data_IF_386329227825
#
_entry.id   IF_386329227825
#
_cell.length_a   1.000
_cell.length_b   1.000
_cell.length_c   1.000
_cell.angle_alpha   90.00
_cell.angle_beta   90.00
_cell.angle_gamma   90.00
#
_symmetry.space_group_name_H-M   'P 1'
#
loop_
_entity.id
_entity.type
_entity.pdbx_description
1 polymer ?
#
# COMPACT_ATOMS: atom_id res chain seq x y z
N UNK A 1 -2.45 -54.80 8.00
CA UNK A 1 -1.38 -54.95 7.24
C UNK A 1 -1.39 -54.26 5.76
N UNK A 2 -2.43 -54.92 5.08
CA UNK A 2 -2.42 -54.57 3.29
C UNK A 2 -3.33 -53.08 3.67
N UNK A 3 -4.33 -52.75 4.20
CA UNK A 3 -4.90 -50.82 4.76
C UNK A 3 -3.37 -50.13 4.62
N UNK A 4 -2.37 -50.37 5.63
CA UNK A 4 -1.67 -49.28 5.80
C UNK A 4 -0.03 -49.22 4.50
N UNK A 5 -0.43 -50.60 3.55
CA UNK A 5 0.16 -50.46 2.36
C UNK A 5 -0.37 -49.64 1.42
N UNK A 6 -1.97 -49.84 1.04
CA UNK A 6 -2.82 -48.80 0.42
C UNK A 6 -2.48 -47.66 0.33
N UNK A 7 -1.91 -46.84 1.86
CA UNK A 7 -1.77 -45.51 2.43
C UNK A 7 -0.57 -45.26 1.95
N UNK A 8 0.26 -46.21 2.98
CA UNK A 8 2.23 -45.88 2.74
C UNK A 8 2.93 -46.58 1.78
N UNK A 9 2.77 -47.79 1.19
CA UNK A 9 2.89 -48.67 0.42
C UNK A 9 3.87 -47.93 -0.57
N UNK A 10 3.34 -47.05 -1.13
CA UNK A 10 4.56 -46.26 -2.24
C UNK A 10 4.48 -44.87 -2.15
N UNK A 11 5.60 -44.01 -2.71
CA UNK A 11 6.30 -42.52 -2.19
C UNK A 11 4.68 -41.81 -2.83
N UNK A 12 4.24 -41.98 -4.04
CA UNK A 12 2.70 -41.66 -4.07
C UNK A 12 1.35 -41.79 -3.24
N UNK A 13 1.63 -42.72 -2.71
CA UNK A 13 0.39 -42.93 -2.17
C UNK A 13 0.40 -41.97 -0.50
N UNK A 14 2.00 -42.29 -0.03
CA UNK A 14 2.55 -41.41 1.04
C UNK A 14 2.13 -39.89 0.92
N UNK A 15 2.80 -39.44 -0.46
CA UNK A 15 2.46 -38.03 -0.27
C UNK A 15 1.19 -37.17 -0.62
N UNK A 16 0.13 -38.28 -1.11
CA UNK A 16 -1.43 -38.27 -0.99
C UNK A 16 -1.85 -38.49 0.79
N UNK A 17 -1.43 -39.10 1.11
CA UNK A 17 -2.29 -39.38 2.33
C UNK A 17 -1.14 -38.44 3.26
N UNK A 18 -0.12 -38.23 3.00
CA UNK A 18 -0.05 -37.02 3.94
C UNK A 18 -0.55 -35.58 3.74
N UNK A 19 -0.88 -35.29 2.55
CA UNK A 19 -1.81 -34.12 2.04
C UNK A 19 -3.32 -34.09 3.18
N UNK A 20 -3.56 -35.27 2.88
CA UNK A 20 -4.79 -35.78 4.06
C UNK A 20 -4.25 -35.30 5.18
N UNK A 21 -3.33 -36.20 5.57
CA UNK A 21 -3.18 -35.38 7.10
C UNK A 21 -3.07 -33.94 7.13
N UNK A 22 -2.20 -33.24 6.19
CA UNK A 22 -2.50 -32.14 6.68
C UNK A 22 -2.96 -30.79 6.49
N UNK A 23 -3.94 -31.06 5.34
CA UNK A 23 -5.13 -30.30 4.84
C UNK A 23 -6.59 -30.91 5.05
N UNK A 24 -6.96 -32.29 4.64
CA UNK A 24 -7.89 -33.02 4.61
C UNK A 24 -8.46 -33.92 6.08
N UNK A 25 -9.01 -34.91 6.23
CA UNK A 25 -9.54 -35.92 7.02
C UNK A 25 -8.20 -36.80 7.70
N UNK A 26 -7.61 -36.02 8.51
CA UNK A 26 -6.33 -36.58 8.95
C UNK A 26 -6.75 -37.98 10.34
N UNK A 27 -8.13 -38.32 10.68
CA UNK A 27 -8.36 -38.94 11.47
C UNK A 27 -8.68 -40.53 11.13
N UNK A 28 -8.67 -41.02 9.79
CA UNK A 28 -8.70 -42.14 9.14
C UNK A 28 -7.36 -42.53 9.21
N UNK A 29 -6.46 -41.79 8.41
CA UNK A 29 -5.06 -42.49 8.13
C UNK A 29 -4.41 -42.25 9.74
N UNK A 30 -4.42 -41.69 10.31
CA UNK A 30 -3.94 -41.73 12.34
C UNK A 30 -4.17 -42.47 12.40
N UNK A 31 -5.77 -43.25 12.41
CA UNK A 31 -6.81 -44.29 13.15
C UNK A 31 -5.66 -45.62 12.95
N UNK A 32 -5.92 -45.84 11.11
CA UNK A 32 -5.13 -46.73 10.40
C UNK A 32 -3.46 -47.14 10.95
N UNK A 33 -2.66 -46.21 10.98
CA UNK A 33 -1.41 -46.20 11.73
C UNK A 33 -1.38 -46.67 12.88
N UNK A 34 -2.36 -45.98 14.22
CA UNK A 34 -2.69 -46.54 14.99
C UNK A 34 -2.96 -47.91 15.95
N UNK A 35 -4.14 -48.41 14.88
CA UNK A 35 -4.06 -49.99 15.20
C UNK A 35 -3.32 -50.77 14.48
N UNK A 36 -2.94 -50.37 13.31
CA UNK A 36 -2.23 -51.69 12.39
C UNK A 36 -0.86 -51.27 12.66
N UNK A 37 0.10 -50.82 13.60
CA UNK A 37 1.46 -49.99 13.73
C UNK A 37 1.68 -50.35 15.18
N UNK A 38 1.31 -48.89 15.80
CA UNK A 38 1.80 -48.40 17.11
C UNK A 38 1.03 -47.42 17.52
N UNK A 39 0.02 -47.82 18.73
CA UNK A 39 -0.43 -46.62 19.48
C UNK A 39 0.15 -44.87 19.23
N UNK A 40 1.74 -44.55 19.77
CA UNK A 40 2.72 -43.98 19.41
C UNK A 40 2.24 -43.15 18.10
N UNK A 41 2.04 -43.69 17.00
CA UNK A 41 1.68 -43.04 15.92
C UNK A 41 0.66 -41.70 16.02
N UNK A 42 -0.09 -42.11 16.67
CA UNK A 42 -1.76 -41.00 17.24
C UNK A 42 -1.03 -39.57 17.99
N UNK A 43 0.12 -39.75 18.68
CA UNK A 43 0.84 -38.84 19.15
C UNK A 43 1.76 -38.06 18.23
N UNK A 44 2.52 -38.84 17.51
CA UNK A 44 3.45 -38.26 16.59
C UNK A 44 2.83 -37.82 15.95
N UNK A 45 1.77 -37.97 15.13
CA UNK A 45 0.76 -37.41 14.32
C UNK A 45 0.31 -36.44 14.66
N UNK A 46 -0.37 -35.63 15.84
CA UNK A 46 -1.28 -34.74 17.04
C UNK A 46 0.18 -33.73 16.75
N UNK A 47 1.34 -34.16 17.11
CA UNK A 47 2.09 -33.00 17.42
C UNK A 47 2.45 -32.20 16.21
N UNK A 48 2.99 -33.60 15.14
CA UNK A 48 3.15 -32.65 14.06
C UNK A 48 2.23 -31.93 13.43
N UNK A 49 0.77 -31.98 13.56
CA UNK A 49 -0.06 -30.89 12.90
C UNK A 49 0.06 -30.29 13.96
N UNK A 50 -0.10 -29.77 15.47
CA UNK A 50 0.11 -28.95 16.41
C UNK A 50 1.12 -27.65 15.84
N UNK A 51 2.57 -28.51 15.58
CA UNK A 51 3.38 -27.72 15.18
C UNK A 51 3.13 -26.84 14.01
N UNK A 52 2.14 -27.57 12.31
CA UNK A 52 2.13 -27.20 11.38
C UNK A 52 0.88 -25.96 11.77
N UNK A 53 -0.27 -26.15 12.10
CA UNK A 53 -1.40 -25.21 12.22
C UNK A 53 -0.86 -24.03 12.92
N UNK A 54 0.16 -24.28 14.14
CA UNK A 54 0.72 -22.58 14.34
C UNK A 54 1.42 -22.28 13.96
N UNK A 55 2.64 -22.77 12.89
CA UNK A 55 2.99 -22.51 11.68
C UNK A 55 2.52 -21.91 10.64
N UNK A 56 1.41 -22.40 10.33
CA UNK A 56 0.35 -21.59 9.52
C UNK A 56 -0.50 -20.10 9.34
N UNK A 57 -0.61 -20.64 11.08
CA UNK A 57 -1.27 -19.26 11.24
C UNK A 57 -0.06 -17.90 11.82
N UNK A 58 0.99 -18.91 12.37
CA UNK A 58 2.21 -17.51 12.34
C UNK A 58 2.81 -17.05 10.62
N UNK A 59 2.82 -17.82 10.13
CA UNK A 59 2.89 -17.31 8.82
C UNK A 59 1.98 -16.47 8.08
N UNK A 60 0.46 -17.22 8.31
CA UNK A 60 -0.52 -16.12 7.48
C UNK A 60 -0.41 -14.71 8.11
N UNK A 61 -0.25 -14.63 9.34
CA UNK A 61 -0.45 -13.47 10.37
C UNK A 61 0.74 -12.28 10.00
N UNK A 62 1.73 -13.37 9.64
CA UNK A 62 3.21 -12.59 9.59
C UNK A 62 2.62 -11.54 8.08
N UNK A 63 2.13 -12.33 6.79
CA UNK A 63 2.03 -11.72 5.88
C UNK A 63 0.72 -10.79 5.52
N UNK A 64 -0.12 -11.24 6.40
CA UNK A 64 -0.66 -9.81 6.94
C UNK A 64 -0.26 -8.42 7.55
N UNK A 65 0.12 -9.02 8.45
CA UNK A 65 1.30 -7.52 9.11
C UNK A 65 1.88 -7.04 7.91
N UNK A 66 2.49 -7.74 7.12
CA UNK A 66 3.58 -7.29 6.28
C UNK A 66 3.37 -6.27 5.08
N UNK A 67 1.86 -7.00 4.69
CA UNK A 67 0.97 -6.21 3.40
C UNK A 67 0.61 -5.11 4.49
N UNK A 68 0.06 -5.04 5.59
CA UNK A 68 -0.78 -3.32 6.54
C UNK A 68 0.29 -2.84 6.36
N UNK A 69 1.79 -3.18 6.86
CA UNK A 69 2.81 -2.34 6.75
C UNK A 69 3.17 -1.84 5.89
N UNK A 70 2.85 -2.36 4.44
CA UNK A 70 3.13 -1.78 3.75
C UNK A 70 2.29 -0.67 2.87
N UNK A 71 1.44 -0.96 2.93
CA UNK A 71 0.22 0.12 2.55
C UNK A 71 0.54 1.29 3.18
N UNK A 72 0.63 1.21 5.15
CA UNK A 72 0.63 2.29 5.21
C UNK A 72 1.68 3.10 5.49
N UNK A 73 2.94 2.22 5.10
CA UNK A 73 4.51 3.40 4.46
C UNK A 73 3.89 3.75 3.41
N UNK A 74 3.38 3.46 2.07
CA UNK A 74 2.67 3.70 0.62
C UNK A 74 1.98 5.16 0.99
N UNK A 75 1.20 5.42 1.94
CA UNK A 75 0.20 6.33 2.35
C UNK A 75 1.02 7.46 3.53
N UNK A 76 2.27 7.18 4.09
CA UNK A 76 2.70 8.24 4.38
C UNK A 76 3.61 8.79 3.95
N UNK A 77 4.55 8.02 2.94
CA UNK A 77 5.09 8.47 1.86
C UNK A 77 4.34 9.07 0.68
N UNK A 78 3.76 9.42 0.34
CA UNK A 78 2.33 9.76 -0.20
C UNK A 78 2.61 10.97 0.52
N UNK A 79 1.73 11.53 1.94
CA UNK A 79 1.85 12.33 1.97
C UNK A 79 3.00 13.24 2.42
N UNK A 80 4.06 12.78 3.05
CA UNK A 80 5.03 13.15 2.56
C UNK A 80 5.56 13.73 1.33
N UNK A 81 5.38 13.24 0.43
CA UNK A 81 5.78 13.53 -1.38
C UNK A 81 4.73 14.97 -1.16
N UNK A 82 3.36 14.74 -1.13
CA UNK A 82 2.43 15.90 -0.73
C UNK A 82 3.03 17.23 -0.54
N UNK A 83 3.19 16.61 1.12
CA UNK A 83 3.57 18.11 2.04
C UNK A 83 4.88 18.62 1.47
N UNK A 84 6.13 17.82 0.40
CA UNK A 84 7.50 18.31 -0.35
C UNK A 84 6.76 19.17 -1.53
N UNK A 85 5.78 18.72 -2.28
CA UNK A 85 5.57 19.22 -3.00
C UNK A 85 4.78 20.74 -2.78
N UNK A 86 3.59 20.48 -1.54
CA UNK A 86 2.91 21.98 -1.12
C UNK A 86 4.35 22.92 -1.02
N UNK A 87 4.99 22.38 0.23
CA UNK A 87 5.84 23.98 0.58
C UNK A 87 6.80 24.26 -0.72
N UNK A 88 7.32 23.22 -1.74
CA UNK A 88 7.71 23.71 -2.78
C UNK A 88 7.16 25.01 -3.84
N UNK A 89 6.00 24.61 -3.99
CA UNK A 89 4.70 25.04 -4.53
C UNK A 89 4.55 27.05 -4.00
N UNK A 90 4.57 26.54 -2.12
CA UNK A 90 4.16 27.85 -1.73
C UNK A 90 5.25 28.78 -1.89
N UNK A 91 6.70 28.29 -1.62
CA UNK A 91 7.94 28.91 -1.87
C UNK A 91 8.22 29.20 -3.33
N UNK A 92 7.49 28.66 -4.15
CA UNK A 92 7.80 29.02 -5.58
C UNK A 92 6.70 30.08 -6.16
N UNK A 93 5.55 29.88 -5.63
CA UNK A 93 4.51 31.33 -5.41
C UNK A 93 5.20 32.45 -5.14
N UNK A 94 5.47 32.20 -3.58
CA UNK A 94 5.61 33.62 -3.00
C UNK A 94 7.02 34.41 -3.79
N UNK A 95 8.05 33.75 -4.36
CA UNK A 95 9.04 34.65 -5.35
C UNK A 95 8.35 35.17 -6.19
N UNK A 96 7.66 34.41 -7.08
CA UNK A 96 6.76 34.46 -7.96
C UNK A 96 5.74 36.08 -7.35
N UNK A 97 5.19 35.80 -6.70
CA UNK A 97 4.26 37.50 -6.31
C UNK A 97 5.19 38.31 -5.85
N UNK A 98 6.72 38.07 -5.26
CA UNK A 98 7.46 38.82 -5.18
C UNK A 98 7.91 39.32 -6.33
N UNK A 99 8.21 38.62 -7.72
CA UNK A 99 9.02 39.33 -8.77
C UNK A 99 7.74 39.95 -9.81
N UNK A 100 6.13 39.76 -9.56
CA UNK A 100 5.59 40.59 -10.42
C UNK A 100 5.20 41.77 -9.46
N UNK A 101 5.31 41.85 -7.98
CA UNK A 101 4.68 43.03 -7.13
C UNK A 101 5.53 44.45 -7.52
N UNK A 102 5.64 45.01 -8.66
CA UNK A 102 6.15 46.23 -8.61
C UNK A 102 5.78 47.24 -8.01
N UNK A 103 4.90 47.58 -7.41
CA UNK A 103 4.07 48.44 -6.38
C UNK A 103 4.92 48.29 -4.91
N UNK A 104 5.62 46.55 -4.56
CA UNK A 104 6.06 46.45 -3.32
C UNK A 104 4.72 46.31 -1.87
N UNK A 105 3.29 46.45 -2.16
CA UNK A 105 2.11 46.76 -1.27
C UNK A 105 1.98 45.12 -0.54
N UNK A 106 2.53 44.09 -1.42
CA UNK A 106 2.73 42.75 -1.08
C UNK A 106 1.31 41.96 -1.61
N UNK A 107 0.63 42.52 -2.53
CA UNK A 107 -0.77 42.51 -3.42
C UNK A 107 -0.54 42.41 -5.21
N UNK A 108 -0.93 41.70 -5.66
CA UNK A 108 -0.81 41.54 -6.73
C UNK A 108 -2.20 42.16 -8.04
N UNK A 109 -2.34 43.26 -8.25
CA UNK A 109 -2.93 43.82 -8.72
C UNK A 109 -3.19 43.38 -10.12
N UNK A 110 -4.23 43.91 -10.72
CA UNK A 110 -5.23 42.83 -11.92
C UNK A 110 -4.06 43.90 -12.92
N UNK A 111 -3.49 45.07 -12.72
CA UNK A 111 -2.84 45.67 -13.71
C UNK A 111 -1.45 44.81 -13.96
N UNK A 112 -0.37 44.38 -12.65
CA UNK A 112 0.57 43.61 -12.71
C UNK A 112 -0.05 41.91 -12.51
N UNK A 113 -0.80 41.61 -12.94
CA UNK A 113 -1.17 40.33 -13.19
C UNK A 113 -1.34 40.51 -15.00
N UNK A 114 -1.94 41.22 -15.59
CA UNK A 114 -1.74 41.09 -17.09
C UNK A 114 -0.58 41.24 -17.68
N UNK A 115 0.19 41.50 -17.17
CA UNK A 115 2.09 41.76 -17.32
C UNK A 115 2.23 40.89 -17.47
N UNK A 116 2.03 39.73 -16.36
CA UNK A 116 2.68 38.38 -16.40
C UNK A 116 2.10 37.37 -17.28
N UNK A 117 0.53 37.55 -17.42
CA UNK A 117 -0.17 36.98 -18.73
C UNK A 117 0.47 36.93 -19.84
N UNK A 118 1.35 37.84 -20.21
CA UNK A 118 1.83 38.04 -21.79
C UNK A 118 3.52 37.74 -21.66
N UNK A 119 4.05 37.35 -20.27
CA UNK A 119 4.80 36.85 -20.01
C UNK A 119 5.07 35.31 -20.44
N UNK A 120 5.94 35.00 -21.50
CA UNK A 120 5.98 33.60 -21.81
C UNK A 120 6.89 32.54 -21.12
N UNK A 121 8.12 33.22 -20.01
CA UNK A 121 8.58 32.57 -18.97
C UNK A 121 7.87 32.21 -17.83
N UNK A 122 6.91 33.31 -17.49
CA UNK A 122 5.85 32.71 -15.95
C UNK A 122 5.04 32.31 -16.22
N UNK A 123 4.49 32.21 -17.48
CA UNK A 123 2.99 31.59 -18.10
C UNK A 123 3.68 29.85 -17.87
N UNK A 124 5.34 29.72 -18.29
CA UNK A 124 5.91 28.10 -18.26
C UNK A 124 5.77 27.81 -16.35
N UNK A 125 6.37 28.93 -15.81
CA UNK A 125 6.51 28.78 -14.55
C UNK A 125 5.63 28.38 -13.80
N UNK A 126 4.22 29.20 -13.85
CA UNK A 126 2.64 28.73 -13.38
C UNK A 126 2.30 27.17 -13.85
N UNK A 127 2.67 26.72 -15.36
CA UNK A 127 2.04 25.73 -15.74
C UNK A 127 3.18 24.40 -14.97
N UNK A 128 4.24 24.56 -14.48
CA UNK A 128 5.56 23.67 -13.66
C UNK A 128 4.30 23.29 -12.23
N UNK A 129 3.81 24.58 -11.93
CA UNK A 129 2.92 24.30 -10.68
C UNK A 129 1.86 23.79 -10.50
N UNK A 130 1.38 23.13 -11.83
CA UNK A 130 -0.26 22.62 -11.91
C UNK A 130 -0.84 23.91 -11.98
N UNK A 131 -0.72 25.13 -12.24
CA UNK A 131 -1.41 26.17 -12.24
C UNK A 131 -1.33 26.84 -13.25
N UNK A 132 -2.87 26.23 -14.30
CA UNK A 132 -3.24 26.86 -15.10
C UNK A 132 -4.03 28.75 -15.12
N UNK A 133 -3.42 29.28 -16.55
CA UNK A 133 -3.65 30.59 -16.24
C UNK A 133 -5.26 31.07 -16.23
N UNK A 134 -5.45 30.39 -16.86
CA UNK A 134 -7.19 30.75 -16.79
C UNK A 134 -7.74 30.56 -15.36
N UNK A 135 -7.26 29.37 -14.53
CA UNK A 135 -7.94 29.54 -13.29
C UNK A 135 -7.40 30.49 -12.22
N UNK A 136 -6.16 31.36 -13.06
CA UNK A 136 -5.25 32.78 -11.96
C UNK A 136 -5.99 33.56 -12.23
N UNK A 137 -6.73 33.77 -13.51
CA UNK A 137 -7.49 35.24 -13.93
C UNK A 137 -9.03 35.16 -13.07
N UNK A 138 -9.76 33.70 -12.96
CA UNK A 138 -10.66 33.09 -12.74
C UNK A 138 -10.50 33.38 -10.75
N UNK A 139 -9.81 33.23 -10.55
CA UNK A 139 -9.39 33.01 -9.14
C UNK A 139 -9.20 34.47 -8.56
N UNK A 140 -8.80 35.45 -9.52
CA UNK A 140 -8.41 36.77 -8.96
C UNK A 140 -9.56 37.06 -8.81
N UNK A 141 -10.36 37.24 -9.66
CA UNK A 141 -11.77 37.97 -9.83
C UNK A 141 -12.44 37.64 -8.96
N UNK A 142 -12.39 36.20 -8.73
CA UNK A 142 -13.56 35.74 -7.04
C UNK A 142 -12.74 36.09 -5.96
N UNK A 143 -11.18 36.60 -5.94
CA UNK A 143 -11.19 37.24 -4.55
C UNK A 143 -11.10 38.46 -4.60
N UNK A 144 -11.38 39.63 -5.93
CA UNK A 144 -11.38 40.57 -5.92
C UNK A 144 -13.01 41.27 -5.53
N UNK A 145 -13.84 40.38 -5.94
CA UNK A 145 -15.19 40.72 -6.00
C UNK A 145 -15.56 40.37 -4.40
N UNK A 146 -14.75 40.55 -3.31
CA UNK A 146 -15.09 40.32 -1.81
C UNK A 146 -14.27 42.12 -1.20
N UNK A 147 -14.12 43.23 -2.05
CA UNK A 147 -14.59 44.10 -1.57
C UNK A 147 -15.25 45.48 -2.36
N UNK A 148 -16.05 45.04 -1.83
CA UNK A 148 -17.39 46.40 -1.59
C UNK A 148 -17.42 47.23 -0.19
#
# INVERSE_FOLDING_TARGET
>A
RKEVYELFGTYTRVMVTMGEITLGNWAPSQRTLMVNVSQWWGVFILLYRCVLCLALVNVTTAVFISETNRVALDNEVAIMHKKRKDVKNTKLLTELFQEIDESGDGLVSVKELAIVVHDEAMKNLLSLMDLEVQDVSELLFMMSDGEK
#
